data_IF_545365216956
#
_entry.id   IF_545365216956
#
_cell.length_a   1.000
_cell.length_b   1.000
_cell.length_c   1.000
_cell.angle_alpha   90.00
_cell.angle_beta   90.00
_cell.angle_gamma   90.00
#
_symmetry.space_group_name_H-M   'P 1'
#
loop_
_entity.id
_entity.type
_entity.pdbx_description
1 polymer ?
#
# COMPACT_ATOMS: atom_id res chain seq x y z
N UNK A 1 -8.57 2.77 46.65
CA UNK A 1 -8.13 2.91 44.74
C UNK A 1 -7.74 1.91 44.47
N UNK A 2 -8.39 1.09 43.30
CA UNK A 2 -7.45 0.75 42.60
C UNK A 2 -7.12 1.12 40.95
N UNK A 3 -6.32 1.12 40.56
CA UNK A 3 -5.81 2.12 39.46
C UNK A 3 -5.28 1.41 38.19
N UNK A 4 -6.70 1.80 37.61
CA UNK A 4 -6.49 1.19 36.48
C UNK A 4 -5.71 0.95 34.96
N UNK A 5 -4.75 1.70 35.44
CA UNK A 5 -3.86 2.01 34.99
C UNK A 5 -2.75 0.58 34.01
N UNK A 6 -2.78 -0.31 34.82
CA UNK A 6 -2.16 -1.32 34.04
C UNK A 6 -3.00 -2.59 33.77
N UNK A 7 -4.44 -2.22 33.22
CA UNK A 7 -5.26 -3.35 32.64
C UNK A 7 -4.62 -3.68 31.62
N UNK A 8 -4.34 -4.88 31.09
CA UNK A 8 -3.95 -4.75 29.92
C UNK A 8 -5.66 -5.18 28.90
N UNK A 9 -5.62 -3.74 28.07
CA UNK A 9 -6.60 -3.37 27.28
C UNK A 9 -6.41 -4.76 26.10
N UNK A 10 -7.21 -5.80 26.25
CA UNK A 10 -6.85 -6.50 24.93
C UNK A 10 -7.93 -6.18 23.81
N UNK A 11 -7.32 -5.66 22.84
CA UNK A 11 -7.55 -4.95 21.66
C UNK A 11 -7.81 -6.70 20.68
N UNK A 12 -9.44 -6.68 21.03
CA UNK A 12 -9.88 -7.68 19.81
C UNK A 12 -9.70 -7.07 18.21
N UNK A 13 -8.84 -7.24 17.93
CA UNK A 13 -8.82 -6.73 16.46
C UNK A 13 -9.73 -7.00 15.58
N UNK A 14 -10.47 -8.33 15.63
CA UNK A 14 -11.41 -8.89 14.96
C UNK A 14 -12.29 -9.92 15.48
N UNK A 15 -13.82 -9.47 15.65
CA UNK A 15 -14.38 -10.85 16.56
C UNK A 15 -14.34 -11.99 16.03
N UNK A 16 -14.05 -13.13 16.48
CA UNK A 16 -14.52 -14.54 16.22
C UNK A 16 -15.35 -14.80 14.45
N UNK A 17 -14.30 -15.86 13.75
CA UNK A 17 -15.46 -16.23 12.79
C UNK A 17 -16.30 -17.25 13.06
N UNK A 18 -17.37 -17.29 13.46
CA UNK A 18 -18.34 -18.63 13.16
C UNK A 18 -18.20 -19.30 12.31
N UNK A 19 -18.55 -20.64 12.32
CA UNK A 19 -18.67 -21.30 10.94
C UNK A 19 -19.83 -21.05 10.47
N UNK A 20 -19.92 -20.53 8.89
CA UNK A 20 -20.97 -20.15 8.18
C UNK A 20 -20.83 -21.31 6.66
N UNK A 21 -22.16 -22.03 6.99
CA UNK A 21 -22.41 -22.90 5.81
C UNK A 21 -22.85 -22.15 4.41
N UNK A 22 -22.68 -20.85 4.24
CA UNK A 22 -23.16 -19.96 3.10
C UNK A 22 -22.73 -18.84 2.92
N UNK A 23 -21.64 -18.37 2.47
CA UNK A 23 -20.77 -16.99 1.75
C UNK A 23 -22.56 -15.99 1.55
N UNK A 24 -23.37 -15.71 2.51
CA UNK A 24 -23.96 -14.31 2.19
C UNK A 24 -23.43 -13.14 1.84
N UNK A 25 -24.06 -11.92 1.36
CA UNK A 25 -23.30 -10.93 0.95
C UNK A 25 -22.92 -9.88 2.32
N UNK A 26 -23.65 -10.10 3.37
CA UNK A 26 -23.50 -9.33 4.48
C UNK A 26 -22.13 -9.30 5.59
N UNK A 27 -21.70 -11.58 5.06
CA UNK A 27 -20.90 -12.05 5.92
C UNK A 27 -19.76 -11.55 5.04
N UNK A 28 -19.89 -11.39 3.26
CA UNK A 28 -18.45 -11.60 2.76
C UNK A 28 -17.50 -11.06 2.98
N UNK A 29 -17.68 -9.50 3.35
CA UNK A 29 -16.14 -8.67 3.83
C UNK A 29 -15.80 -9.36 4.85
N UNK A 30 -16.40 -9.75 5.67
CA UNK A 30 -15.45 -10.33 6.99
C UNK A 30 -14.47 -11.73 6.72
N UNK A 31 -15.42 -12.27 5.73
CA UNK A 31 -14.90 -13.43 5.38
C UNK A 31 -13.97 -13.19 4.62
N UNK A 32 -14.05 -12.29 3.32
CA UNK A 32 -12.31 -11.91 2.57
C UNK A 32 -11.58 -11.48 3.65
N UNK A 33 -11.99 -10.66 4.76
CA UNK A 33 -10.98 -9.92 5.52
C UNK A 33 -10.04 -10.51 5.93
N UNK A 34 -11.04 -11.86 6.43
CA UNK A 34 -10.00 -13.39 7.59
C UNK A 34 -9.29 -14.22 6.67
N UNK A 35 -9.34 -13.91 5.42
CA UNK A 35 -8.68 -15.19 4.11
C UNK A 35 -7.34 -13.88 4.20
N UNK A 36 -7.82 -12.53 4.13
CA UNK A 36 -6.51 -11.33 3.66
C UNK A 36 -5.84 -11.45 4.75
N UNK A 37 -5.84 -11.44 6.41
CA UNK A 37 -5.20 -11.75 7.24
C UNK A 37 -4.43 -13.07 7.49
N UNK A 38 -5.17 -14.26 7.27
CA UNK A 38 -4.30 -15.56 7.07
C UNK A 38 -3.37 -15.53 5.85
N UNK A 39 -3.51 -14.62 4.77
CA UNK A 39 -2.70 -14.18 3.88
C UNK A 39 -1.47 -13.93 4.43
N UNK A 40 -2.14 -12.66 5.04
CA UNK A 40 -0.56 -11.39 5.88
C UNK A 40 0.35 -12.52 6.65
N UNK A 41 -0.54 -13.28 7.06
CA UNK A 41 0.02 -14.40 8.63
C UNK A 41 1.07 -14.89 7.68
N UNK A 42 1.21 -15.14 6.52
CA UNK A 42 1.99 -16.12 5.38
C UNK A 42 3.06 -15.26 4.42
N UNK A 43 2.82 -14.19 4.68
CA UNK A 43 3.39 -13.06 3.14
C UNK A 43 4.95 -13.42 2.72
N UNK A 44 5.72 -14.10 3.79
CA UNK A 44 7.23 -14.20 3.58
C UNK A 44 7.47 -15.68 3.06
N UNK A 45 6.17 -16.48 3.18
CA UNK A 45 6.25 -17.55 2.62
C UNK A 45 5.79 -17.87 1.00
N UNK A 46 4.50 -16.66 0.80
CA UNK A 46 4.27 -16.49 -0.33
C UNK A 46 4.41 -15.73 -1.83
N UNK A 47 5.01 -16.48 -3.05
CA UNK A 47 5.76 -16.28 -3.75
C UNK A 47 5.15 -14.56 -4.47
N UNK A 48 6.48 -13.89 -4.65
CA UNK A 48 6.34 -12.42 -5.76
C UNK A 48 5.83 -12.51 -6.70
N UNK A 49 5.33 -12.98 -7.30
CA UNK A 49 3.99 -12.99 -8.45
C UNK A 49 2.54 -12.47 -7.77
N UNK A 50 2.32 -13.97 -6.52
CA UNK A 50 1.17 -13.73 -5.83
C UNK A 50 0.48 -12.03 -5.58
N UNK A 51 1.94 -12.01 -5.24
CA UNK A 51 2.04 -10.35 -4.58
C UNK A 51 1.81 -9.56 -5.16
N UNK A 52 2.28 -9.21 -6.58
CA UNK A 52 2.16 -8.72 -7.52
C UNK A 52 1.02 -8.37 -8.16
N UNK A 53 0.27 -9.62 -8.55
CA UNK A 53 -1.15 -9.76 -8.76
C UNK A 53 -2.03 -9.34 -7.89
N UNK A 54 -1.66 -9.70 -6.35
CA UNK A 54 -2.60 -8.59 -5.34
C UNK A 54 -2.71 -7.45 -5.42
N UNK A 55 -1.63 -7.12 -5.43
CA UNK A 55 -1.05 -5.22 -5.74
C UNK A 55 -2.05 -5.01 -7.78
N UNK A 56 -2.05 -5.63 -8.34
CA UNK A 56 -2.66 -5.52 -9.66
C UNK A 56 -4.59 -5.54 -8.93
N UNK A 57 -4.17 -6.51 -8.62
CA UNK A 57 -6.27 -6.27 -7.79
C UNK A 57 -6.66 -5.55 -7.20
N UNK A 58 -5.99 -4.87 -6.57
CA UNK A 58 -6.31 -3.74 -5.55
C UNK A 58 -6.64 -2.48 -6.42
N UNK A 59 -5.26 -1.81 -7.50
CA UNK A 59 -5.25 -1.19 -8.30
C UNK A 59 -6.99 -1.78 -9.05
N UNK A 60 -7.49 -2.39 -9.65
CA UNK A 60 -8.80 -2.39 -10.25
C UNK A 60 -10.00 -2.88 -9.21
N UNK A 61 -9.80 -3.28 -8.04
CA UNK A 61 -10.49 -2.91 -6.78
C UNK A 61 -11.04 -1.53 -6.47
N UNK A 62 -9.64 -0.46 -6.53
CA UNK A 62 -10.01 0.89 -6.09
C UNK A 62 -11.00 1.21 -7.49
N UNK A 63 -11.08 1.23 -8.48
CA UNK A 63 -11.82 1.76 -9.88
C UNK A 63 -10.62 2.69 -10.75
N UNK A 64 -11.25 2.67 -11.86
CA UNK A 64 -10.77 3.91 -12.98
C UNK A 64 -11.81 4.91 -12.47
N UNK A 65 -10.86 5.66 -11.37
CA UNK A 65 -11.19 7.18 -11.31
C UNK A 65 -10.24 8.13 -12.31
N UNK A 66 -11.27 8.03 -13.51
CA UNK A 66 -11.35 9.33 -14.51
C UNK A 66 -10.75 10.46 -14.02
N UNK A 67 -9.55 10.90 -14.26
CA UNK A 67 -9.06 12.00 -13.40
C UNK A 67 -8.47 12.90 -12.50
N UNK A 68 -7.90 12.04 -11.90
CA UNK A 68 -7.17 12.38 -10.37
C UNK A 68 -5.29 12.58 -10.72
N UNK A 69 -4.77 11.88 -11.48
CA UNK A 69 -3.47 11.66 -12.21
C UNK A 69 -2.97 12.54 -13.06
N UNK A 70 -3.49 13.94 -13.43
CA UNK A 70 -2.83 15.01 -14.12
C UNK A 70 -2.47 16.45 -13.14
N UNK A 71 -2.83 16.29 -11.77
CA UNK A 71 -2.50 17.39 -11.89
C UNK A 71 -0.98 17.29 -9.85
N UNK A 72 -0.93 16.48 -9.64
CA UNK A 72 0.63 16.02 -9.39
C UNK A 72 1.67 15.67 -10.07
N UNK A 73 1.61 15.65 -11.26
CA UNK A 73 2.60 15.42 -11.84
C UNK A 73 3.74 17.28 -11.57
N UNK A 74 4.49 16.69 -10.71
CA UNK A 74 6.08 17.58 -10.62
C UNK A 74 6.19 18.35 -12.00
N UNK A 75 6.11 19.91 -11.91
CA UNK A 75 6.73 20.14 -13.29
C UNK A 75 7.92 20.57 -13.18
N UNK A 76 7.92 20.13 -14.46
CA UNK A 76 9.12 19.75 -14.83
C UNK A 76 9.52 19.82 -16.28
N UNK A 77 9.05 21.03 -16.78
CA UNK A 77 8.96 21.27 -18.42
C UNK A 77 8.64 20.55 -19.95
N UNK A 78 7.96 20.93 -20.80
CA UNK A 78 7.68 20.75 -22.09
C UNK A 78 7.24 19.45 -22.94
N UNK A 79 6.39 19.65 -23.22
CA UNK A 79 5.53 19.54 -24.64
C UNK A 79 5.37 17.87 -25.19
N UNK A 80 4.68 17.04 -25.83
CA UNK A 80 3.86 16.70 -26.94
C UNK A 80 3.02 16.09 -26.24
N UNK A 81 1.34 16.50 -26.33
CA UNK A 81 0.62 15.63 -26.94
C UNK A 81 0.60 14.65 -27.57
N UNK A 82 0.16 13.42 -26.96
CA UNK A 82 -0.24 12.05 -27.83
C UNK A 82 -1.31 11.59 -26.98
N UNK A 83 -2.42 11.98 -27.29
CA UNK A 83 -3.84 10.88 -26.86
C UNK A 83 -3.71 9.50 -27.87
N UNK A 84 -2.88 9.07 -26.78
CA UNK A 84 -3.07 7.78 -27.18
C UNK A 84 -4.38 7.43 -26.32
N UNK A 85 -5.52 7.51 -27.45
CA UNK A 85 -6.92 6.29 -27.18
C UNK A 85 -6.19 5.26 -26.86
N UNK A 86 -6.38 4.41 -25.78
CA UNK A 86 -6.16 3.04 -25.43
C UNK A 86 -7.32 2.39 -25.83
N UNK A 87 -7.91 2.57 -26.78
CA UNK A 87 -9.27 1.24 -26.68
C UNK A 87 -8.66 -0.11 -26.46
N UNK A 88 -8.23 -0.41 -25.59
CA UNK A 88 -8.31 -1.18 -25.16
C UNK A 88 -9.41 -1.93 -25.30
N UNK A 89 -10.22 -2.87 -26.80
CA UNK A 89 -10.68 -3.26 -27.07
C UNK A 89 -10.14 -4.89 -26.43
N UNK A 90 -10.12 -5.73 -25.03
CA UNK A 90 -10.39 -6.78 -24.45
C UNK A 90 -11.65 -7.02 -23.82
N UNK A 91 -11.91 -7.76 -24.35
CA UNK A 91 -13.51 -9.15 -23.76
C UNK A 91 -12.51 -9.75 -22.83
N UNK A 92 -12.36 -9.46 -21.63
CA UNK A 92 -11.87 -9.59 -20.23
C UNK A 92 -12.94 -8.52 -19.22
N UNK A 93 -13.71 -9.72 -18.63
CA UNK A 93 -14.70 -9.24 -17.11
C UNK A 93 -14.12 -7.95 -16.77
N UNK A 94 -14.69 -6.73 -16.85
CA UNK A 94 -14.15 -5.49 -16.40
C UNK A 94 -14.71 -5.64 -14.76
N UNK A 95 -13.31 -5.99 -14.30
CA UNK A 95 -13.66 -6.10 -12.65
C UNK A 95 -13.74 -4.72 -12.31
N UNK A 96 -15.02 -4.18 -12.09
CA UNK A 96 -14.78 -2.48 -11.72
C UNK A 96 -14.76 -2.41 -10.59
N UNK A 97 -14.95 -0.77 -10.14
CA UNK A 97 -14.88 -1.15 -8.56
C UNK A 97 -15.60 -1.64 -7.52
N UNK A 98 -14.93 -1.90 -6.46
CA UNK A 98 -15.77 -2.77 -5.39
C UNK A 98 -16.19 -1.90 -4.33
N UNK A 99 -17.43 -2.72 -3.16
CA UNK A 99 -17.16 -2.14 -1.66
C UNK A 99 -16.08 -2.52 -0.85
N UNK A 100 -15.10 -1.45 -0.75
CA UNK A 100 -13.66 -2.10 -0.14
C UNK A 100 -14.56 -1.03 1.93
N UNK A 101 -14.98 -1.99 2.20
CA UNK A 101 -15.23 -1.50 3.69
C UNK A 101 -13.74 -2.28 4.87
N UNK A 102 -13.65 -1.23 5.80
CA UNK A 102 -12.64 -1.16 6.61
C UNK A 102 -12.43 -2.67 6.97
N UNK A 103 -13.60 -4.11 6.91
CA UNK A 103 -12.76 -4.81 7.27
C UNK A 103 -11.73 -5.78 6.25
N UNK A 104 -11.85 -5.17 5.11
CA UNK A 104 -10.82 -5.52 3.67
C UNK A 104 -10.07 -4.73 3.80
N UNK A 105 -10.34 -3.43 3.98
CA UNK A 105 -8.96 -2.34 3.32
C UNK A 105 -7.95 -2.74 4.85
N UNK A 106 -8.68 -2.46 5.44
CA UNK A 106 -7.23 -3.22 6.69
C UNK A 106 -5.98 -3.86 6.23
N UNK A 107 -6.66 -5.37 5.75
CA UNK A 107 -5.82 -6.22 5.54
C UNK A 107 -4.72 -6.07 4.57
N UNK A 108 -5.95 -5.65 3.06
CA UNK A 108 -5.29 -5.08 2.02
C UNK A 108 -3.81 -3.94 2.69
N UNK A 109 -3.80 -3.13 3.32
CA UNK A 109 -3.00 -1.85 3.36
C UNK A 109 -2.00 -2.54 3.86
N UNK A 110 -1.70 -3.25 4.90
CA UNK A 110 -0.82 -4.57 5.70
C UNK A 110 0.06 -5.11 4.59
N UNK A 111 -0.93 -6.05 3.81
CA UNK A 111 -0.23 -6.35 2.72
C UNK A 111 0.57 -5.60 1.82
N UNK A 112 -0.07 -4.72 1.29
CA UNK A 112 0.71 -3.56 0.50
C UNK A 112 1.91 -2.91 1.17
N UNK A 113 1.73 -2.19 2.25
CA UNK A 113 2.79 -1.98 2.85
C UNK A 113 3.63 -2.83 3.54
N UNK A 114 3.87 -3.80 3.21
CA UNK A 114 4.74 -5.39 3.28
C UNK A 114 5.51 -5.34 1.79
N UNK A 115 4.70 -5.78 0.84
CA UNK A 115 5.36 -5.09 -0.40
C UNK A 115 6.04 -4.03 -0.77
N UNK A 116 5.78 -2.31 -0.34
CA UNK A 116 6.49 -1.78 -0.42
C UNK A 116 7.69 -1.32 0.58
N UNK A 117 7.80 -1.80 1.66
CA UNK A 117 8.59 -1.64 2.50
C UNK A 117 9.47 -2.92 2.93
N UNK A 118 9.34 -4.13 2.47
CA UNK A 118 10.09 -5.64 2.18
C UNK A 118 11.18 -4.90 0.82
N UNK A 119 10.25 -4.36 -0.03
CA UNK A 119 11.33 -4.40 -1.37
C UNK A 119 11.96 -3.27 -1.49
N UNK A 120 11.71 -2.07 -0.53
CA UNK A 120 12.51 -0.76 -0.49
C UNK A 120 13.87 -0.92 0.41
N UNK A 121 13.89 -1.64 1.79
CA UNK A 121 15.21 -2.27 2.44
C UNK A 121 15.59 -3.04 1.57
N UNK A 122 15.23 -4.36 0.68
CA UNK A 122 16.16 -5.06 -0.28
C UNK A 122 16.79 -4.30 -1.37
N UNK A 123 15.84 -2.96 -1.56
CA UNK A 123 16.79 -2.05 -2.88
C UNK A 123 17.94 -0.84 -2.50
N UNK A 124 17.81 -0.33 -1.21
CA UNK A 124 18.76 0.39 -1.06
C UNK A 124 19.95 -0.48 -0.65
N UNK A 125 19.89 -2.01 -0.20
CA UNK A 125 21.19 -2.89 0.14
C UNK A 125 21.96 -3.03 -1.55
N UNK A 126 20.79 -2.68 -2.93
CA UNK A 126 21.62 -3.31 -4.17
C UNK A 126 21.80 -1.51 -5.25
N UNK A 127 22.65 -0.92 -4.84
CA UNK A 127 23.30 -0.12 -5.45
C UNK A 127 22.87 0.54 -6.58
N UNK A 128 22.38 -0.61 -7.57
CA UNK A 128 22.57 -0.36 -8.96
C UNK A 128 20.91 -0.38 -9.75
N UNK A 129 19.78 0.51 -9.12
CA UNK A 129 18.77 1.24 -9.88
C UNK A 129 17.78 0.68 -10.63
N UNK A 130 17.03 -0.45 -9.92
CA UNK A 130 15.72 -1.03 -10.98
C UNK A 130 14.96 -1.05 -9.73
N UNK A 131 13.88 -0.13 -9.80
CA UNK A 131 12.76 -0.65 -8.57
C UNK A 131 11.96 -1.48 -8.75
N UNK A 132 11.74 -2.57 -7.73
CA UNK A 132 11.09 -3.92 -7.68
C UNK A 132 9.67 -3.57 -8.80
N UNK A 133 9.86 -4.77 -9.70
CA UNK A 133 8.19 -4.86 -9.97
C UNK A 133 6.96 -4.72 -9.20
N UNK A 134 7.26 -5.67 -7.99
CA UNK A 134 6.53 -5.72 -6.83
C UNK A 134 6.47 -4.48 -6.00
N UNK A 135 7.23 -3.54 -6.25
CA UNK A 135 7.29 -2.14 -5.48
C UNK A 135 6.58 -1.52 -6.27
N UNK A 136 6.87 -1.78 -7.90
CA UNK A 136 5.86 -0.39 -8.53
C UNK A 136 4.33 -1.22 -8.83
N UNK A 137 4.38 -2.48 -8.68
CA UNK A 137 2.75 -2.49 -8.41
C UNK A 137 2.13 -1.97 -7.12
N UNK A 138 2.94 -2.45 -6.38
CA UNK A 138 2.57 -1.65 -4.77
C UNK A 138 2.06 -0.14 -4.73
N UNK A 139 2.70 0.81 -5.24
CA UNK A 139 3.22 1.92 -5.15
C UNK A 139 2.00 2.43 -6.16
N UNK A 140 1.59 1.76 -7.30
CA UNK A 140 0.65 1.63 -8.17
C UNK A 140 -0.90 1.76 -7.33
N UNK A 141 -0.80 0.97 -6.65
CA UNK A 141 -2.22 0.01 -5.77
C UNK A 141 -2.29 1.47 -5.13
N UNK A 142 -1.21 1.18 -4.03
CA UNK A 142 -1.54 2.40 -2.95
C UNK A 142 -2.19 3.85 -3.93
N UNK A 143 -1.99 4.07 -4.56
CA UNK A 143 -2.66 5.90 -5.05
C UNK A 143 -3.65 5.71 -5.55
N UNK A 144 -3.77 4.48 -6.10
CA UNK A 144 -5.96 4.23 -6.23
C UNK A 144 -6.63 4.19 -5.11
N UNK A 145 -5.94 3.24 -4.34
CA UNK A 145 -6.65 3.14 -3.31
C UNK A 145 -6.93 4.50 -2.67
N UNK A 146 -5.44 5.73 -2.89
CA UNK A 146 -6.00 6.82 -2.00
C UNK A 146 -6.69 8.31 -2.68
N UNK A 147 -6.88 7.41 -4.25
CA UNK A 147 -7.83 8.46 -5.17
C UNK A 147 -8.93 8.15 -4.55
N UNK A 148 -8.88 6.81 -4.67
CA UNK A 148 -9.95 5.98 -4.12
C UNK A 148 -10.85 6.49 -2.52
N UNK A 149 -9.89 6.81 -1.42
CA UNK A 149 -10.53 6.95 -0.34
C UNK A 149 -10.70 8.66 -0.06
N UNK A 150 -10.01 9.05 -0.79
CA UNK A 150 -10.69 10.97 -1.10
C UNK A 150 -12.14 10.79 -1.57
N UNK A 151 -11.99 10.33 -2.87
CA UNK A 151 -13.73 9.93 -3.33
C UNK A 151 -14.68 9.76 -2.53
N UNK A 152 -14.60 8.93 -1.45
CA UNK A 152 -15.12 8.09 -0.32
C UNK A 152 -15.37 8.82 0.73
N UNK A 153 -14.60 10.27 0.53
CA UNK A 153 -14.41 10.90 1.95
C UNK A 153 -14.08 10.23 3.39
N UNK A 154 -13.81 8.87 3.35
CA UNK A 154 -13.01 7.80 4.87
C UNK A 154 -12.02 8.54 5.08
N UNK A 155 -12.41 9.05 6.25
CA UNK A 155 -11.10 9.57 6.98
C UNK A 155 -9.71 8.58 7.49
N UNK A 156 -10.01 7.36 7.73
CA UNK A 156 -9.28 6.18 7.71
C UNK A 156 -8.39 5.80 6.99
N UNK A 157 -9.24 5.63 5.81
CA UNK A 157 -8.43 5.39 4.68
C UNK A 157 -7.55 6.32 4.37
N UNK A 158 -8.24 7.56 4.16
CA UNK A 158 -7.08 8.68 3.99
C UNK A 158 -5.79 8.87 4.55
N UNK A 159 -6.23 8.52 5.63
CA UNK A 159 -4.92 8.83 6.96
C UNK A 159 -4.02 7.49 6.19
N UNK A 160 -4.71 6.09 6.30
CA UNK A 160 -3.23 5.10 6.25
C UNK A 160 -3.03 4.90 4.83
N UNK A 161 -4.01 4.98 3.80
CA UNK A 161 -3.28 5.19 2.07
C UNK A 161 -2.20 6.26 2.12
N UNK A 162 -2.83 7.66 2.75
CA UNK A 162 -1.53 8.79 2.35
C UNK A 162 -0.25 8.09 2.97
N UNK A 163 -0.25 8.13 4.14
CA UNK A 163 0.49 7.62 5.05
C UNK A 163 1.87 6.85 4.03
N UNK A 164 0.87 5.74 3.25
CA UNK A 164 1.93 4.40 2.64
C UNK A 164 2.41 5.54 1.46
N UNK A 165 1.54 6.06 0.46
CA UNK A 165 2.13 6.64 -0.51
C UNK A 165 3.34 8.19 -0.03
N UNK A 166 3.54 8.45 0.79
CA UNK A 166 4.52 9.27 1.43
C UNK A 166 5.73 8.68 1.53
N UNK A 167 5.33 7.47 2.68
CA UNK A 167 6.62 6.72 2.63
C UNK A 167 7.12 6.21 1.21
N UNK A 168 6.00 5.60 0.53
CA UNK A 168 6.72 5.33 -0.55
C UNK A 168 7.35 6.01 -1.86
N UNK A 169 7.28 7.40 -1.57
CA UNK A 169 7.95 7.88 -2.80
C UNK A 169 9.34 8.50 -1.64
N UNK A 170 9.47 8.51 -0.55
CA UNK A 170 10.56 8.80 0.17
C UNK A 170 11.67 8.00 0.01
N UNK A 171 11.32 6.30 -0.66
CA UNK A 171 12.15 5.04 -0.63
C UNK A 171 12.06 5.86 -1.57
N UNK A 172 11.78 6.13 -2.82
CA UNK A 172 12.27 6.85 -4.19
C UNK A 172 13.39 7.98 -4.44
N UNK A 173 13.00 8.75 -3.22
CA UNK A 173 14.35 10.03 -3.60
C UNK A 173 15.83 9.60 -3.06
N UNK A 174 16.69 10.05 -3.35
CA UNK A 174 17.82 10.11 -3.55
C UNK A 174 18.27 10.71 -1.96
N UNK A 175 18.82 9.39 -1.30
CA UNK A 175 19.11 9.66 -0.06
C UNK A 175 20.58 11.00 -0.56
N UNK A 176 20.68 12.14 -0.26
CA UNK A 176 21.28 12.68 -0.03
C UNK A 176 22.48 13.25 1.06
N UNK A 177 23.34 12.12 1.13
CA UNK A 177 24.34 11.26 2.11
C UNK A 177 24.60 12.28 3.22
N UNK A 178 23.76 12.57 4.11
CA UNK A 178 24.49 13.33 4.90
C UNK A 178 23.98 12.75 6.18
N UNK A 179 24.21 12.08 6.76
CA UNK A 179 24.41 11.42 7.71
C UNK A 179 24.59 11.69 9.40
N UNK A 180 23.40 12.79 9.78
CA UNK A 180 23.49 13.67 10.80
C UNK A 180 23.55 12.48 12.20
N UNK A 181 23.89 11.70 12.46
CA UNK A 181 24.04 10.45 13.35
C UNK A 181 25.61 9.96 13.41
N UNK A 182 26.46 10.34 12.46
CA UNK A 182 28.21 10.46 12.01
C UNK A 182 28.49 12.19 13.50
N UNK A 183 29.27 12.01 14.05
CA UNK A 183 30.15 12.79 14.13
C UNK A 183 31.21 12.71 14.19
N UNK A 184 31.58 13.96 12.95
CA UNK A 184 32.64 13.87 12.57
C UNK A 184 34.00 14.22 13.23
N UNK A 185 34.64 12.78 13.39
CA UNK A 185 35.69 12.75 14.21
C UNK A 185 36.93 14.01 13.72
N UNK A 186 36.52 15.06 14.06
CA UNK A 186 37.41 16.30 14.17
C UNK A 186 38.86 15.69 14.75
N UNK A 187 39.66 15.59 13.81
CA UNK A 187 41.57 15.46 13.74
C UNK A 187 41.82 15.65 15.14
N UNK A 188 42.38 14.36 15.96
CA UNK A 188 43.31 14.54 17.35
C UNK A 188 44.52 15.63 17.02
N UNK A 189 44.13 17.06 17.58
CA UNK A 189 45.08 17.96 17.86
C UNK A 189 46.70 16.81 18.27
N UNK A 190 47.77 16.92 17.69
CA UNK A 190 48.76 16.37 18.36
C UNK A 190 48.98 17.88 18.85
N UNK A 191 49.75 17.53 20.62
CA UNK A 191 50.38 18.40 21.33
C UNK A 191 52.00 17.99 21.33
#
# INVERSE_FOLDING_TARGET
MKNNATALNLAVISPSLEPHGMVRSTKRARIVGVALELYYTKIEKIPESSKIEFCEFCEMWAGQDGEINRSDEIKGNESRNEEKNDESNGNGEEMGRIPLPWEILQPVLRVLGHCLLGTSLISKCKKNETTTPLFNAAIAAIRRLYARSMHDINPKAILATGSLVKLGMMAMEPVDEIDYTEIPLQTVIHL
#
